data_IF_147302820895
#
_entry.id   IF_147302820895
#
_cell.length_a   1.000
_cell.length_b   1.000
_cell.length_c   1.000
_cell.angle_alpha   90.00
_cell.angle_beta   90.00
_cell.angle_gamma   90.00
#
_symmetry.space_group_name_H-M   'P 1'
#
loop_
_entity.id
_entity.type
_entity.pdbx_description
1 polymer ?
#
# COMPACT_ATOMS: atom_id res chain seq x y z
N UNK A 1 -35.24 -36.14 -5.84
CA UNK A 1 -34.57 -35.52 -5.13
C UNK A 1 -33.99 -34.14 -5.79
N UNK A 2 -34.20 -32.65 -5.28
CA UNK A 2 -33.58 -31.76 -6.05
C UNK A 2 -31.86 -31.41 -5.98
N UNK A 3 -31.16 -31.79 -6.63
CA UNK A 3 -29.74 -31.74 -6.55
C UNK A 3 -29.39 -30.32 -6.98
N UNK A 4 -29.25 -29.32 -6.17
CA UNK A 4 -29.35 -28.28 -6.02
C UNK A 4 -27.56 -28.30 -6.33
N UNK A 5 -27.20 -27.21 -7.49
CA UNK A 5 -25.92 -27.20 -7.53
C UNK A 5 -25.41 -26.80 -6.57
N UNK A 6 -23.68 -27.13 -5.96
CA UNK A 6 -23.34 -26.91 -5.15
C UNK A 6 -21.62 -26.33 -5.89
N UNK A 7 -21.76 -25.50 -7.09
CA UNK A 7 -21.18 -24.68 -7.79
C UNK A 7 -20.83 -23.43 -6.77
N UNK A 8 -22.56 -22.65 -7.19
CA UNK A 8 -22.34 -21.29 -6.16
C UNK A 8 -21.36 -21.08 -4.80
N UNK A 9 -22.07 -22.07 -4.10
CA UNK A 9 -21.68 -21.80 -3.01
C UNK A 9 -19.42 -21.97 -2.96
N UNK A 10 -19.21 -22.68 -3.66
CA UNK A 10 -17.56 -23.59 -3.89
C UNK A 10 -17.02 -21.87 -4.47
N UNK A 11 -17.49 -21.53 -5.34
CA UNK A 11 -17.53 -20.25 -5.97
C UNK A 11 -17.01 -18.91 -5.01
N UNK A 12 -18.61 -18.82 -4.19
CA UNK A 12 -18.30 -17.81 -3.26
C UNK A 12 -16.86 -18.39 -2.49
N UNK A 13 -16.80 -19.65 -1.92
CA UNK A 13 -15.74 -19.19 -1.20
C UNK A 13 -14.51 -19.34 -1.43
N UNK A 14 -14.15 -19.25 -2.68
CA UNK A 14 -13.25 -18.97 -3.55
C UNK A 14 -12.85 -17.65 -3.78
N UNK A 15 -14.11 -16.82 -3.66
CA UNK A 15 -13.73 -15.63 -3.82
C UNK A 15 -13.65 -14.45 -2.52
N UNK A 16 -14.24 -15.35 -1.68
CA UNK A 16 -14.12 -15.18 -0.22
C UNK A 16 -12.43 -15.15 0.42
N UNK A 17 -11.90 -16.30 -0.13
CA UNK A 17 -10.37 -16.75 0.27
C UNK A 17 -9.52 -15.51 -0.52
N UNK A 18 -9.66 -15.53 -1.88
CA UNK A 18 -8.86 -14.33 -2.03
C UNK A 18 -8.89 -12.54 -1.90
N UNK A 19 -10.37 -12.50 -1.50
CA UNK A 19 -10.71 -11.42 -0.89
C UNK A 19 -9.84 -10.60 0.04
N UNK A 20 -9.87 -11.77 1.49
CA UNK A 20 -9.10 -11.29 2.50
C UNK A 20 -7.34 -11.05 2.34
N UNK A 21 -6.72 -10.92 1.22
CA UNK A 21 -5.29 -10.76 0.85
C UNK A 21 -5.23 -9.44 0.51
N UNK A 22 -6.64 -8.90 0.27
CA UNK A 22 -6.86 -7.41 -0.62
C UNK A 22 -7.19 -6.34 0.64
N UNK A 23 -6.86 -6.88 2.20
CA UNK A 23 -6.70 -6.03 3.15
C UNK A 23 -5.54 -4.88 2.75
N UNK A 24 -6.29 -3.48 2.69
CA UNK A 24 -5.86 -2.26 2.74
C UNK A 24 -4.27 -2.32 2.66
N UNK A 25 -3.93 -2.20 1.29
CA UNK A 25 -2.30 -1.70 0.73
C UNK A 25 -2.46 -0.33 2.13
N UNK A 26 -1.47 -0.36 3.20
CA UNK A 26 -1.11 0.59 4.52
C UNK A 26 -0.26 1.36 3.31
N UNK A 27 -0.52 2.01 1.84
CA UNK A 27 -0.22 3.03 1.22
C UNK A 27 -0.77 4.37 1.10
N UNK A 28 -2.13 4.44 1.78
CA UNK A 28 -3.25 5.30 1.44
C UNK A 28 -2.80 6.47 2.87
N UNK A 29 -2.19 6.13 4.26
CA UNK A 29 -2.09 6.89 4.83
C UNK A 29 -0.67 7.55 3.51
N UNK A 30 -1.35 8.96 3.11
CA UNK A 30 -0.47 9.91 2.50
C UNK A 30 0.90 10.25 3.45
N UNK A 31 1.56 9.27 3.13
CA UNK A 31 3.00 9.24 4.12
C UNK A 31 4.33 10.89 3.85
N UNK A 32 3.12 11.60 5.01
CA UNK A 32 3.54 12.95 5.17
C UNK A 32 4.96 12.69 6.02
N UNK A 33 5.83 12.00 6.33
CA UNK A 33 6.52 11.11 7.21
C UNK A 33 7.75 10.38 6.93
N UNK A 34 9.35 10.64 6.63
CA UNK A 34 10.15 9.75 6.04
C UNK A 34 10.77 8.37 7.07
N UNK A 35 10.46 7.36 7.18
CA UNK A 35 10.87 6.57 8.16
C UNK A 35 12.34 5.65 7.05
N UNK A 36 13.30 6.41 6.22
CA UNK A 36 13.66 5.33 5.75
C UNK A 36 14.88 6.71 4.81
N UNK A 37 16.30 6.78 4.58
CA UNK A 37 16.58 7.79 3.91
C UNK A 37 17.93 7.13 3.30
N UNK A 38 18.00 7.67 1.85
CA UNK A 38 19.32 6.79 1.24
C UNK A 38 20.49 8.21 1.94
N UNK A 39 21.29 7.16 1.36
CA UNK A 39 22.77 7.91 2.57
C UNK A 39 23.47 8.13 0.67
N UNK A 40 22.79 7.95 -0.07
CA UNK A 40 23.85 8.42 -1.39
C UNK A 40 23.40 9.81 -2.08
N UNK A 41 24.05 10.11 -2.66
CA UNK A 41 23.42 11.48 -3.11
C UNK A 41 22.84 10.93 -4.41
N UNK A 42 21.96 11.83 -5.01
CA UNK A 42 20.63 11.60 -5.89
C UNK A 42 21.46 12.24 -6.96
N UNK A 43 21.56 11.57 -8.17
CA UNK A 43 21.86 12.35 -9.38
C UNK A 43 20.39 13.44 -9.67
N UNK A 44 21.03 14.78 -9.99
CA UNK A 44 19.76 15.75 -10.11
C UNK A 44 19.14 15.64 -11.46
N UNK A 45 19.57 15.19 -12.25
CA UNK A 45 18.79 15.24 -13.81
C UNK A 45 17.89 13.51 -13.05
N UNK A 46 17.77 13.21 -12.22
CA UNK A 46 16.61 12.20 -11.68
C UNK A 46 15.71 12.84 -10.60
N UNK A 47 15.86 14.21 -10.22
CA UNK A 47 14.80 14.76 -9.42
C UNK A 47 14.11 15.24 -10.30
N UNK A 48 12.99 15.22 -9.83
CA UNK A 48 11.78 16.03 -10.89
C UNK A 48 11.03 16.88 -9.74
N UNK A 49 10.82 16.57 -8.40
CA UNK A 49 10.08 17.35 -7.36
C UNK A 49 11.28 16.70 -6.12
N UNK A 50 10.60 18.01 -5.49
CA UNK A 50 11.02 17.35 -3.82
C UNK A 50 10.10 18.22 -2.87
N UNK A 51 9.91 17.33 -1.55
CA UNK A 51 8.68 18.24 -0.55
C UNK A 51 9.24 17.68 0.92
N UNK A 52 9.65 19.31 1.65
CA UNK A 52 9.95 18.45 2.88
C UNK A 52 8.28 17.39 3.58
N UNK A 53 8.95 16.67 4.48
CA UNK A 53 8.19 16.38 5.51
C UNK A 53 7.24 17.08 6.52
N UNK A 54 6.37 16.49 7.19
CA UNK A 54 5.17 17.88 8.03
C UNK A 54 6.17 18.03 9.71
N UNK A 55 5.94 19.02 10.12
CA UNK A 55 5.94 19.10 11.36
C UNK A 55 6.04 18.28 12.78
N UNK A 56 4.72 17.63 12.30
CA UNK A 56 4.38 16.43 12.92
C UNK A 56 5.42 15.22 13.59
N UNK A 57 5.95 14.86 12.31
CA UNK A 57 6.55 14.17 12.16
C UNK A 57 8.00 14.03 12.60
N UNK A 58 7.99 12.41 13.75
CA UNK A 58 9.42 12.14 14.58
C UNK A 58 10.57 12.80 14.36
N UNK A 59 10.96 12.40 12.66
CA UNK A 59 12.33 13.29 12.08
C UNK A 59 11.62 13.76 10.66
N UNK A 60 12.51 14.60 10.72
CA UNK A 60 12.21 15.34 9.50
C UNK A 60 12.79 14.86 8.44
N UNK A 61 12.92 15.29 7.42
CA UNK A 61 12.97 14.55 5.84
C UNK A 61 12.76 15.48 4.61
N UNK A 62 13.53 15.36 3.74
CA UNK A 62 12.67 15.47 1.89
C UNK A 62 13.12 14.18 1.60
N UNK A 63 11.34 14.62 0.91
CA UNK A 63 11.00 13.24 -0.51
C UNK A 63 11.33 13.57 -1.65
#
# INVERSE_FOLDING_TARGET
MRTFPLVPPILLAFLLTVHVRAATRDSDVEKTCCFQYSHKMLPWNWVQAYQFTQISCPQQGVM
#
